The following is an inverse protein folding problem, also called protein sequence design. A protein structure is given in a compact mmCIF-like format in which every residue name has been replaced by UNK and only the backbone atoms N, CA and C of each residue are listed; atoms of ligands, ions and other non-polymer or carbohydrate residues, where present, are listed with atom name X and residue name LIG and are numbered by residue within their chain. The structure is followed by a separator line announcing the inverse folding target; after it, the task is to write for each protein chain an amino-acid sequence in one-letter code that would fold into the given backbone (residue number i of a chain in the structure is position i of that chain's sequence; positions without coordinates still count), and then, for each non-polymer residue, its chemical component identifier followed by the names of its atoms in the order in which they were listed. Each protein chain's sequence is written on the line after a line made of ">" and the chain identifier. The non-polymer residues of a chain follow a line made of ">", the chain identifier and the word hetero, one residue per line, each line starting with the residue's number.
data_IF_784221869545
#
_entry.id   IF_784221869545
#
_cell.length_a   1.000
_cell.length_b   1.000
_cell.length_c   1.000
_cell.angle_alpha   90.00
_cell.angle_beta   90.00
_cell.angle_gamma   90.00
#
_symmetry.space_group_name_H-M   'P 1'
#
loop_
_entity.id
_entity.type
_entity.pdbx_description
1 polymer ?
#
# COMPACT_ATOMS: atom_id res chain seq x y z
N UNK A 1 -25.11 12.89 -3.55
CA UNK A 1 -24.01 13.35 -3.98
C UNK A 1 -22.48 12.86 -3.43
N UNK A 2 -22.18 11.72 -3.90
CA UNK A 2 -20.66 11.02 -3.29
C UNK A 2 -19.41 12.19 -3.32
N UNK A 3 -19.03 12.71 -2.03
CA UNK A 3 -18.26 13.48 -2.34
C UNK A 3 -16.73 13.36 -2.14
N UNK A 4 -16.21 13.41 -3.25
CA UNK A 4 -14.56 12.91 -3.31
C UNK A 4 -14.14 13.94 -2.82
N UNK A 5 -14.54 15.00 -2.30
CA UNK A 5 -13.81 16.06 -1.76
C UNK A 5 -14.11 15.52 -0.12
N UNK A 6 -14.87 14.83 0.49
CA UNK A 6 -15.03 14.19 1.82
C UNK A 6 -13.61 13.35 1.84
N UNK A 7 -13.37 12.26 0.98
CA UNK A 7 -12.11 11.44 1.47
C UNK A 7 -11.04 12.07 1.60
N UNK A 8 -10.82 13.37 0.29
CA UNK A 8 -9.97 14.21 0.01
C UNK A 8 -9.25 15.11 1.66
N UNK A 9 -10.42 15.53 2.14
CA UNK A 9 -10.42 16.26 3.06
C UNK A 9 -9.48 15.65 4.35
N UNK A 10 -9.98 14.29 4.20
CA UNK A 10 -9.31 13.29 5.69
C UNK A 10 -7.89 13.12 5.70
N UNK A 11 -7.28 13.58 3.97
CA UNK A 11 -5.79 13.39 4.50
C UNK A 11 -4.98 14.93 4.90
N UNK A 12 -3.79 14.57 5.35
CA UNK A 12 -3.31 15.73 5.83
C UNK A 12 -2.54 16.81 4.52
N UNK A 13 -2.38 17.85 4.37
CA UNK A 13 -2.25 18.96 3.46
C UNK A 13 -0.56 18.09 2.91
N UNK A 14 -0.68 18.24 1.43
CA UNK A 14 0.66 17.97 0.94
C UNK A 14 1.87 19.03 1.00
N UNK A 15 2.69 18.18 1.83
CA UNK A 15 4.39 18.78 2.62
C UNK A 15 4.70 19.20 1.34
N UNK A 16 5.70 20.39 1.28
CA UNK A 16 6.76 20.31 0.44
C UNK A 16 7.85 21.08 1.08
N UNK A 17 9.04 21.14 -0.18
CA UNK A 17 10.39 22.45 -0.12
C UNK A 17 11.14 21.57 2.07
N UNK A 18 11.01 22.57 2.67
CA UNK A 18 11.74 22.97 3.65
C UNK A 18 10.87 22.54 4.33
N UNK A 19 9.79 22.29 4.65
CA UNK A 19 8.36 21.93 5.52
C UNK A 19 8.46 20.18 6.04
N UNK A 20 8.92 19.58 4.47
CA UNK A 20 8.65 18.39 4.20
C UNK A 20 9.93 18.23 4.58
N UNK A 21 10.71 18.36 4.42
CA UNK A 21 12.64 18.13 5.43
C UNK A 21 12.76 17.52 6.62
N UNK A 22 11.67 19.25 7.36
CA UNK A 22 11.80 19.34 9.02
C UNK A 22 11.09 18.16 9.50
N UNK A 23 10.00 18.05 8.82
CA UNK A 23 8.96 17.23 9.29
C UNK A 23 9.79 15.44 8.98
N UNK A 24 9.97 15.46 7.89
CA UNK A 24 10.56 13.96 7.77
C UNK A 24 11.82 13.68 8.65
N UNK A 25 12.67 14.70 8.84
CA UNK A 25 13.73 14.49 9.93
C UNK A 25 13.36 13.88 11.22
N UNK A 26 13.65 13.02 11.97
CA UNK A 26 13.59 12.31 13.29
C UNK A 26 15.49 12.49 13.80
N UNK A 27 15.56 13.42 15.15
CA UNK A 27 16.58 13.41 15.73
C UNK A 27 15.97 13.44 17.12
N UNK A 28 17.07 12.80 18.01
CA UNK A 28 16.84 12.42 19.18
C UNK A 28 17.14 13.74 20.08
N UNK A 29 16.60 14.38 20.90
CA UNK A 29 16.67 15.14 21.75
C UNK A 29 18.24 15.26 22.58
N UNK A 30 19.35 15.47 21.94
CA UNK A 30 20.80 16.22 22.66
C UNK A 30 20.56 16.87 24.27
N UNK A 31 20.96 16.91 25.05
CA UNK A 31 21.50 17.43 25.95
C UNK A 31 22.53 16.80 26.97
N UNK A 32 23.55 17.52 26.57
CA UNK A 32 25.20 17.41 26.79
C UNK A 32 25.28 17.42 28.32
N UNK A 33 24.95 18.62 29.07
CA UNK A 33 24.97 18.22 30.44
C UNK A 33 24.48 16.85 30.93
N UNK A 34 23.39 16.79 30.80
CA UNK A 34 22.68 15.38 31.18
C UNK A 34 23.12 14.51 30.77
N UNK A 35 23.98 14.05 29.28
CA UNK A 35 24.83 12.73 29.30
C UNK A 35 26.17 12.57 30.48
N UNK A 36 26.56 13.97 30.59
CA UNK A 36 27.44 13.84 31.91
C UNK A 36 27.18 13.14 32.99
N UNK A 37 26.13 13.91 33.39
CA UNK A 37 25.83 13.44 34.67
C UNK A 37 25.07 12.07 34.63
N UNK A 38 24.91 10.95 33.35
CA UNK A 38 24.70 9.99 33.36
C UNK A 38 25.94 8.86 33.72
N UNK A 39 25.37 7.31 34.24
CA UNK A 39 26.25 6.35 34.43
C UNK A 39 26.60 5.88 33.24
N UNK A 40 27.04 4.95 32.88
CA UNK A 40 27.95 4.19 31.81
C UNK A 40 26.61 3.51 30.96
N UNK A 41 26.15 2.88 31.78
CA UNK A 41 25.22 2.41 31.53
C UNK A 41 24.05 2.81 31.18
N UNK A 42 23.88 4.24 31.20
CA UNK A 42 22.51 4.99 30.86
C UNK A 42 23.23 5.78 30.00
N UNK A 43 24.28 6.21 29.40
CA UNK A 43 25.29 5.90 28.37
C UNK A 43 25.10 5.21 27.16
N UNK A 44 25.11 4.30 27.39
CA UNK A 44 25.39 2.86 26.50
C UNK A 44 23.74 2.74 26.37
N UNK A 45 23.09 3.07 26.89
CA UNK A 45 21.66 2.40 26.39
C UNK A 45 20.89 3.81 25.60
N UNK A 46 21.30 4.53 25.58
CA UNK A 46 21.35 6.41 24.72
C UNK A 46 21.96 5.99 23.63
N UNK A 47 22.86 5.05 23.11
CA UNK A 47 23.20 4.81 22.11
C UNK A 47 22.17 3.63 21.13
N UNK A 48 21.06 3.29 21.52
CA UNK A 48 20.29 3.15 20.98
C UNK A 48 18.85 3.82 20.07
N UNK A 49 19.17 5.01 21.01
CA UNK A 49 18.56 6.33 20.05
C UNK A 49 18.88 6.75 18.95
N UNK A 50 20.07 6.31 18.13
CA UNK A 50 20.92 6.19 17.12
C UNK A 50 19.98 5.74 16.10
N UNK A 51 19.94 4.69 16.70
CA UNK A 51 18.72 3.88 15.51
C UNK A 51 17.68 4.36 14.96
N UNK A 52 16.81 5.43 16.07
CA UNK A 52 15.74 6.35 15.89
C UNK A 52 15.99 7.24 14.76
N UNK A 53 17.46 8.00 14.73
CA UNK A 53 18.06 9.60 13.53
C UNK A 53 17.33 8.65 12.48
N UNK A 54 16.74 9.70 11.53
CA UNK A 54 16.32 9.89 10.03
C UNK A 54 16.50 10.87 9.76
N UNK A 55 17.35 10.89 8.56
CA UNK A 55 17.88 12.00 7.99
C UNK A 55 17.63 11.90 6.78
N UNK A 56 16.32 12.56 6.00
CA UNK A 56 15.71 12.62 4.92
C UNK A 56 16.83 12.81 3.53
N UNK A 57 17.00 12.31 2.33
CA UNK A 57 17.44 12.42 1.37
C UNK A 57 16.40 13.09 0.47
N UNK A 58 17.05 13.21 -0.77
CA UNK A 58 16.14 13.70 -2.17
C UNK A 58 15.06 12.78 -2.62
N UNK A 59 15.58 11.07 -2.43
CA UNK A 59 15.11 10.10 -2.72
C UNK A 59 13.68 9.78 -1.95
N UNK A 60 13.76 10.41 -0.67
CA UNK A 60 12.51 10.29 0.45
C UNK A 60 12.02 10.87 0.19
N UNK A 61 12.07 12.59 -0.43
CA UNK A 61 11.39 13.32 -0.66
C UNK A 61 10.26 13.06 -2.17
N UNK A 62 10.84 12.72 -2.89
CA UNK A 62 10.59 12.18 -3.94
C UNK A 62 9.63 11.10 -4.25
N UNK A 63 9.90 9.73 -2.99
CA UNK A 63 8.66 8.68 -2.92
C UNK A 63 7.73 9.29 -1.87
N UNK A 64 7.94 10.53 -0.84
CA UNK A 64 6.75 11.16 -0.47
C UNK A 64 5.65 11.35 -1.66
N UNK A 65 6.33 12.47 -2.21
CA UNK A 65 5.43 13.10 -3.27
C UNK A 65 4.46 11.82 -3.86
N UNK A 66 5.46 10.72 -4.51
CA UNK A 66 5.01 9.85 -5.41
C UNK A 66 3.85 9.05 -4.08
N UNK A 67 3.73 8.99 -3.16
CA UNK A 67 3.23 7.96 -2.76
C UNK A 67 1.84 8.82 -2.37
N UNK A 68 1.89 10.07 -1.71
CA UNK A 68 1.10 11.20 -1.39
C UNK A 68 0.28 11.64 -3.12
N UNK A 69 0.41 11.54 -3.71
CA UNK A 69 -0.15 12.01 -5.40
C UNK A 69 -1.11 10.27 -5.59
N UNK A 70 -0.57 9.30 -5.48
CA UNK A 70 -1.04 8.09 -5.96
C UNK A 70 -2.18 7.86 -5.01
N UNK A 71 -2.55 7.68 -3.63
CA UNK A 71 -3.13 7.86 -2.78
C UNK A 71 -4.17 9.17 -2.94
N UNK A 72 -3.78 10.04 -3.42
CA UNK A 72 -4.73 11.23 -3.32
C UNK A 72 -5.60 10.87 -4.86
N UNK A 73 -4.91 10.50 -5.89
CA UNK A 73 -5.66 10.13 -7.43
C UNK A 73 -6.41 8.72 -6.78
N UNK A 74 -6.26 7.90 -5.94
CA UNK A 74 -7.06 6.62 -5.78
C UNK A 74 -8.50 7.46 -5.26
N UNK A 75 -8.06 8.20 -3.67
CA UNK A 75 -9.61 8.66 -3.36
C UNK A 75 -10.15 9.49 -4.28
N UNK A 76 -9.84 10.43 -5.09
CA UNK A 76 -10.64 11.06 -5.82
C UNK A 76 -11.13 9.76 -7.15
N UNK A 77 -10.23 8.95 -7.15
CA UNK A 77 -11.35 7.94 -7.78
C UNK A 77 -12.28 6.86 -7.58
N UNK A 78 -11.88 6.64 -6.40
CA UNK A 78 -12.82 6.02 -5.60
C UNK A 78 -14.16 7.01 -4.93
N UNK A 79 -14.14 8.26 -4.88
CA UNK A 79 -15.23 9.19 -4.76
C UNK A 79 -15.83 9.05 -6.28
N UNK A 80 -15.76 8.98 -7.20
CA UNK A 80 -16.27 8.90 -8.40
C UNK A 80 -17.86 8.41 -8.44
N UNK A 81 -18.95 8.88 -8.70
CA UNK A 81 -19.80 8.17 -8.82
C UNK A 81 -20.29 6.67 -9.94
N UNK A 82 -19.32 6.57 -10.67
CA UNK A 82 -19.10 5.01 -11.33
C UNK A 82 -18.62 4.20 -10.49
N UNK A 83 -17.53 4.53 -9.43
CA UNK A 83 -16.94 3.75 -8.48
C UNK A 83 -17.86 3.46 -7.31
N UNK A 84 -18.59 4.25 -7.31
CA UNK A 84 -19.90 3.92 -6.22
C UNK A 84 -20.85 2.92 -6.60
N UNK A 85 -21.23 3.19 -7.94
CA UNK A 85 -22.49 2.30 -8.67
C UNK A 85 -22.07 0.62 -8.99
N UNK A 86 -20.33 0.56 -9.35
CA UNK A 86 -20.34 -0.29 -9.35
C UNK A 86 -19.73 -1.30 -7.80
N UNK A 87 -18.73 -1.00 -6.84
CA UNK A 87 -18.71 -1.06 -5.50
C UNK A 87 -20.11 -1.77 -4.93
N UNK A 88 -20.89 -1.20 -5.61
CA UNK A 88 -22.76 -1.36 -5.04
C UNK A 88 -23.43 -2.66 -5.54
N UNK A 89 -22.84 -2.24 -7.20
CA UNK A 89 -23.14 -3.34 -7.44
C UNK A 89 -22.69 -5.06 -7.14
N UNK A 90 -21.46 -4.95 -7.10
CA UNK A 90 -20.55 -5.62 -6.96
C UNK A 90 -21.41 -6.46 -5.00
N UNK A 91 -21.25 -5.41 -4.54
CA UNK A 91 -21.95 -5.90 -2.90
C UNK A 91 -23.29 -6.60 -2.93
N UNK A 92 -24.65 -6.40 -3.65
CA UNK A 92 -25.79 -6.95 -3.95
C UNK A 92 -25.31 -8.27 -4.22
N UNK A 93 -24.35 -8.33 -5.76
CA UNK A 93 -24.36 -10.00 -6.16
C UNK A 93 -24.12 -10.59 -4.71
N UNK A 94 -23.09 -9.72 -4.19
CA UNK A 94 -22.36 -10.84 -2.91
C UNK A 94 -23.58 -11.44 -1.81
N UNK A 95 -23.96 -10.62 -2.34
CA UNK A 95 -25.56 -11.08 -0.76
C UNK A 95 -26.41 -11.86 -1.22
N UNK A 96 -26.67 -12.07 -2.76
CA UNK A 96 -27.38 -12.73 -3.48
C UNK A 96 -26.81 -14.06 -4.11
N UNK A 97 -25.69 -14.44 -3.97
CA UNK A 97 -25.01 -15.54 -4.18
C UNK A 97 -24.54 -16.06 -3.01
N UNK A 98 -25.18 -17.09 -2.28
CA UNK A 98 -24.37 -17.93 -1.46
C UNK A 98 -23.81 -18.56 -1.80
N UNK A 99 -22.60 -18.36 -3.28
CA UNK A 99 -21.72 -19.27 -3.56
C UNK A 99 -21.26 -18.51 -3.93
N UNK A 100 -19.36 -18.22 -4.03
CA UNK A 100 -18.56 -17.35 -4.18
C UNK A 100 -18.37 -18.13 -5.87
N UNK A 101 -18.33 -17.13 -6.32
CA UNK A 101 -18.16 -16.75 -8.19
C UNK A 101 -17.34 -15.62 -8.17
N UNK A 102 -16.10 -16.19 -8.60
CA UNK A 102 -15.07 -15.71 -8.99
C UNK A 102 -14.96 -15.29 -10.58
N UNK A 103 -16.13 -15.80 -11.11
CA UNK A 103 -16.47 -15.23 -12.60
C UNK A 103 -17.43 -13.81 -12.61
N UNK A 104 -16.70 -12.87 -12.27
CA UNK A 104 -17.42 -11.28 -12.27
C UNK A 104 -16.28 -10.91 -13.54
N UNK A 105 -17.17 -10.36 -14.74
CA UNK A 105 -17.03 -9.85 -15.89
C UNK A 105 -16.97 -8.03 -14.92
N UNK A 106 -15.85 -7.55 -15.11
CA UNK A 106 -15.46 -6.43 -14.59
C UNK A 106 -15.27 -5.25 -15.68
N UNK A 107 -16.90 -4.97 -16.02
CA UNK A 107 -17.36 -3.59 -17.26
C UNK A 107 -16.98 -2.67 -16.53
N UNK A 108 -15.92 -2.12 -16.19
CA UNK A 108 -15.83 -0.41 -15.52
C UNK A 108 -14.60 0.11 -15.85
N UNK A 109 -14.49 1.60 -16.55
CA UNK A 109 -13.37 1.91 -17.43
C UNK A 109 -13.22 2.67 -15.86
N UNK A 110 -12.39 2.11 -14.93
CA UNK A 110 -11.41 2.72 -14.28
C UNK A 110 -10.16 2.54 -15.00
N UNK A 111 -9.58 3.94 -15.78
CA UNK A 111 -9.02 4.14 -16.24
C UNK A 111 -7.56 4.88 -15.53
N UNK A 112 -6.08 3.85 -16.24
CA UNK A 112 -4.83 4.09 -15.78
C UNK A 112 -4.43 4.70 -14.41
N UNK A 113 -3.82 4.37 -13.44
CA UNK A 113 -3.51 4.16 -12.06
C UNK A 113 -1.96 4.80 -12.35
N UNK A 114 -1.59 5.51 -11.41
CA UNK A 114 -0.25 5.95 -11.68
C UNK A 114 0.41 4.89 -10.73
N UNK A 115 1.07 3.71 -11.47
CA UNK A 115 1.87 2.24 -10.46
C UNK A 115 3.44 3.13 -10.96
N UNK A 116 4.17 2.76 -10.15
CA UNK A 116 5.61 3.13 -10.13
C UNK A 116 6.18 2.41 -9.32
N UNK A 117 7.49 2.24 -9.81
CA UNK A 117 8.25 1.36 -9.13
C UNK A 117 9.87 2.10 -8.45
N UNK A 118 10.29 1.79 -7.14
CA UNK A 118 11.55 2.42 -6.59
C UNK A 118 12.22 1.49 -6.59
N UNK A 119 13.27 1.44 -7.43
CA UNK A 119 14.36 0.59 -7.72
C UNK A 119 15.99 1.23 -6.91
N UNK A 120 16.85 1.03 -6.24
CA UNK A 120 17.88 1.26 -5.55
C UNK A 120 18.44 -0.61 -5.07
N UNK A 121 19.89 -0.06 -4.58
CA UNK A 121 20.92 -0.81 -4.10
C UNK A 121 20.20 -1.28 -2.51
N UNK A 122 20.31 -2.43 -1.64
CA UNK A 122 19.78 -2.65 -0.53
C UNK A 122 21.06 -2.10 0.32
N UNK A 123 20.13 -1.13 1.22
CA UNK A 123 20.49 -0.84 2.56
C UNK A 123 20.49 0.92 1.98
N UNK A 124 20.11 1.13 0.99
CA UNK A 124 20.19 2.56 0.88
C UNK A 124 18.70 3.31 1.60
N UNK A 125 17.96 2.78 2.03
CA UNK A 125 16.92 3.19 3.37
C UNK A 125 15.61 3.46 2.47
N UNK A 126 15.31 2.81 1.43
CA UNK A 126 13.84 2.45 1.02
C UNK A 126 12.83 2.31 1.69
N UNK A 127 12.65 1.21 2.26
CA UNK A 127 12.11 0.76 2.88
C UNK A 127 11.71 2.41 4.10
N UNK A 128 12.87 2.49 4.81
CA UNK A 128 12.29 3.39 6.04
C UNK A 128 12.35 4.74 5.61
N UNK A 129 12.35 5.13 4.31
CA UNK A 129 11.81 6.21 3.76
C UNK A 129 10.43 6.29 3.05
N UNK A 130 10.10 4.62 2.82
CA UNK A 130 8.58 4.55 2.47
C UNK A 130 7.41 4.55 4.02
N UNK A 131 8.33 3.95 4.86
CA UNK A 131 7.67 4.51 6.24
C UNK A 131 7.35 5.55 6.86
N UNK A 132 8.29 6.32 6.47
CA UNK A 132 8.50 7.69 7.05
C UNK A 132 7.73 8.43 6.08
N UNK A 133 7.41 7.99 5.35
CA UNK A 133 6.54 9.01 4.20
C UNK A 133 5.10 8.71 4.05
N UNK A 134 4.83 7.32 4.47
CA UNK A 134 3.63 7.04 5.06
C UNK A 134 2.51 7.37 6.47
N UNK A 135 3.77 7.54 7.81
CA UNK A 135 3.61 8.14 8.73
C UNK A 135 3.06 9.63 8.64
N UNK A 136 4.00 10.41 8.03
CA UNK A 136 3.49 11.71 7.44
C UNK A 136 2.24 12.40 6.72
N UNK A 137 2.05 10.85 5.70
CA UNK A 137 0.65 11.16 4.78
C UNK A 137 -0.33 10.58 6.18
N UNK A 138 -0.49 9.83 7.19
CA UNK A 138 -1.44 9.53 7.95
C UNK A 138 -2.05 7.89 7.28
N UNK A 139 -1.30 7.77 6.47
CA UNK A 139 -1.76 6.20 5.80
C UNK A 139 -1.43 5.16 6.74
N UNK A 140 -1.57 5.13 7.88
CA UNK A 140 -1.63 4.36 9.02
C UNK A 140 -3.08 4.38 9.53
N UNK A 141 -3.48 5.22 9.27
CA UNK A 141 -5.14 5.43 9.74
C UNK A 141 -6.44 5.28 8.74
N UNK A 142 -6.85 4.29 8.94
CA UNK A 142 -8.59 3.83 7.80
C UNK A 142 -9.26 5.17 7.92
N UNK A 143 -9.67 5.61 6.85
CA UNK A 143 -10.29 6.76 6.56
C UNK A 143 -11.59 5.79 6.26
N UNK A 144 -12.35 6.60 7.72
CA UNK A 144 -13.95 6.18 7.62
C UNK A 144 -15.07 7.50 7.58
N UNK A 145 -16.27 7.09 6.85
CA UNK A 145 -16.91 7.79 6.30
C UNK A 145 -18.53 7.33 6.53
N UNK A 146 -19.32 7.64 7.36
CA UNK A 146 -20.65 7.48 7.75
C UNK A 146 -21.76 7.55 6.86
N UNK A 147 -21.68 8.43 6.16
CA UNK A 147 -22.32 8.58 4.43
C UNK A 147 -21.86 8.96 3.85
N UNK A 148 -21.99 8.18 2.85
CA UNK A 148 -22.32 6.17 2.96
C UNK A 148 -20.91 5.76 3.34
N UNK A 149 -21.24 4.70 4.45
CA UNK A 149 -20.66 4.08 4.98
C UNK A 149 -19.59 3.48 4.36
N UNK A 150 -18.46 3.81 4.49
CA UNK A 150 -17.05 3.85 3.50
C UNK A 150 -15.88 3.61 4.22
N UNK A 151 -15.09 2.26 4.43
CA UNK A 151 -13.67 2.42 5.23
C UNK A 151 -12.59 2.06 3.88
N UNK A 152 -11.76 3.21 4.04
CA UNK A 152 -10.23 2.94 2.82
C UNK A 152 -8.95 2.99 4.01
N UNK A 153 -8.44 1.85 3.64
CA UNK A 153 -7.29 2.07 4.10
C UNK A 153 -5.98 2.37 2.77
N UNK A 154 -5.65 3.93 3.56
CA UNK A 154 -4.87 4.68 2.37
C UNK A 154 -3.65 3.87 1.67
N UNK A 155 -2.94 2.72 2.39
CA UNK A 155 -1.96 2.20 2.23
C UNK A 155 -2.04 0.83 2.72
N UNK A 156 -1.80 -0.04 1.85
CA UNK A 156 -1.47 -1.73 2.47
C UNK A 156 0.06 -2.20 1.70
N UNK A 157 1.44 -2.00 2.33
CA UNK A 157 2.25 -2.86 1.95
C UNK A 157 2.40 -4.26 2.34
N UNK A 158 2.50 -4.88 1.10
CA UNK A 158 2.96 -6.60 1.53
C UNK A 158 4.03 -6.78 0.81
N UNK A 159 4.77 -8.12 1.23
CA UNK A 159 6.53 -8.43 0.83
C UNK A 159 5.96 -9.71 -0.44
N UNK A 160 6.67 -9.23 -1.45
CA UNK A 160 6.57 -10.09 -3.08
C UNK A 160 6.83 -11.81 -2.28
N UNK A 161 6.49 -12.84 -2.23
CA UNK A 161 6.71 -14.04 -1.98
C UNK A 161 8.14 -14.36 -2.54
N UNK A 162 9.30 -15.24 -1.70
CA UNK A 162 10.24 -15.43 -2.13
C UNK A 162 10.29 -16.95 -3.60
N UNK A 163 9.07 -17.70 -3.52
CA UNK A 163 8.73 -18.05 -4.48
C UNK A 163 7.73 -17.61 -5.71
N UNK A 164 7.80 -16.32 -5.74
CA UNK A 164 6.63 -15.62 -6.25
C UNK A 164 5.07 -16.02 -6.40
N UNK A 165 4.74 -17.07 -5.35
CA UNK A 165 3.59 -17.38 -5.37
C UNK A 165 2.23 -16.63 -5.90
N UNK A 166 1.65 -16.47 -6.21
CA UNK A 166 0.38 -15.56 -6.67
C UNK A 166 -0.89 -15.89 -5.72
N UNK A 167 -0.91 -16.84 -5.18
CA UNK A 167 -2.12 -16.93 -4.41
C UNK A 167 -1.55 -16.68 -3.13
N UNK A 168 -0.08 -16.88 -2.61
CA UNK A 168 0.64 -16.64 -1.34
C UNK A 168 0.51 -15.09 -0.94
N UNK A 169 0.96 -13.87 -2.35
CA UNK A 169 0.68 -12.61 -2.26
C UNK A 169 -0.87 -12.11 -1.57
N UNK A 170 -2.18 -13.01 -3.37
CA UNK A 170 -3.31 -12.57 -2.81
C UNK A 170 -3.73 -12.70 -1.95
N UNK A 171 -3.56 -13.90 -1.17
CA UNK A 171 -3.90 -14.26 0.52
C UNK A 171 -3.21 -12.89 1.75
N UNK A 172 -2.16 -12.71 1.06
CA UNK A 172 -1.38 -11.57 2.18
C UNK A 172 -2.22 -10.04 2.02
N UNK A 173 -2.26 -9.98 0.71
CA UNK A 173 -3.51 -8.59 0.89
C UNK A 173 -4.57 -9.07 1.61
N UNK A 174 -5.20 -9.95 1.30
CA UNK A 174 -6.75 -10.48 2.08
C UNK A 174 -6.71 -9.93 3.76
N UNK A 175 -5.27 -11.25 4.36
CA UNK A 175 -4.95 -11.48 5.88
C UNK A 175 -4.91 -9.60 6.06
N UNK A 176 -3.86 -9.21 5.24
CA UNK A 176 -3.94 -7.53 5.81
C UNK A 176 -4.79 -6.43 5.88
N UNK A 177 -6.23 -6.77 4.80
CA UNK A 177 -7.21 -6.32 5.06
C UNK A 177 -8.39 -6.69 6.16
N UNK A 178 -8.14 -7.90 6.34
CA UNK A 178 -9.01 -8.54 6.85
C UNK A 178 -8.51 -8.17 8.80
N UNK A 179 -6.93 -7.86 8.71
CA UNK A 179 -6.68 -7.44 10.16
C UNK A 179 -7.09 -5.75 10.44
N UNK A 180 -7.21 -4.72 9.21
CA UNK A 180 -6.87 -3.25 9.35
C UNK A 180 -8.60 -2.59 9.40
N UNK A 181 -9.41 -3.98 8.84
CA UNK A 181 -10.98 -3.56 8.91
C UNK A 181 -11.24 -4.15 9.53
N UNK A 182 -11.35 -5.56 10.13
CA UNK A 182 -11.89 -6.71 11.06
C UNK A 182 -12.87 -6.97 10.04
N UNK A 183 -12.70 -7.54 9.07
CA UNK A 183 -13.24 -8.55 7.87
C UNK A 183 -12.83 -10.07 8.36
N UNK A 184 -13.78 -10.81 7.07
CA UNK A 184 -13.16 -12.41 7.18
C UNK A 184 -12.79 -12.77 5.20
N UNK A 185 -12.47 -12.28 4.47
CA UNK A 185 -12.53 -12.02 3.04
C UNK A 185 -10.82 -13.40 3.28
N UNK A 186 -10.04 -13.19 3.62
CA UNK A 186 -9.19 -14.12 3.97
C UNK A 186 -9.43 -15.43 4.52
N UNK A 187 -10.40 -15.64 5.38
CA UNK A 187 -10.87 -16.47 6.22
C UNK A 187 -12.01 -17.70 5.18
N UNK A 188 -12.74 -16.49 4.55
CA UNK A 188 -13.74 -16.94 3.62
C UNK A 188 -13.03 -17.68 2.33
N UNK A 189 -12.24 -16.76 1.80
CA UNK A 189 -11.20 -17.51 0.46
C UNK A 189 -10.71 -18.69 0.63
N UNK A 190 -9.94 -19.03 2.44
CA UNK A 190 -9.76 -20.53 2.41
C UNK A 190 -10.24 -21.86 2.85
N UNK A 191 -11.37 -21.27 3.12
CA UNK A 191 -12.80 -22.38 3.69
C UNK A 191 -13.39 -22.80 1.69
N UNK A 192 -13.06 -22.03 1.29
CA UNK A 192 -13.58 -21.99 -0.20
C UNK A 192 -12.62 -22.61 -1.08
N UNK A 193 -11.50 -23.04 -0.90
CA UNK A 193 -10.56 -23.43 -1.08
C UNK A 193 -10.51 -22.76 -2.78
N UNK A 194 -10.27 -21.77 -2.31
CA UNK A 194 -10.56 -20.52 -3.79
C UNK A 194 -8.91 -20.84 -4.44
N UNK A 195 -9.28 -20.87 -6.07
CA UNK A 195 -8.40 -20.99 -7.22
C UNK A 195 -7.74 -19.17 -7.28
N UNK A 196 -6.60 -19.85 -8.04
CA UNK A 196 -5.66 -18.40 -8.10
C UNK A 196 -6.64 -17.37 -8.77
N UNK A 197 -7.09 -17.91 -9.81
CA UNK A 197 -7.95 -16.65 -10.33
C UNK A 197 -9.31 -15.98 -9.71
N UNK A 198 -10.03 -17.03 -9.10
CA UNK A 198 -10.87 -16.53 -7.71
C UNK A 198 -10.47 -15.51 -6.64
N UNK A 199 -9.34 -15.84 -6.47
CA UNK A 199 -8.51 -14.86 -5.31
C UNK A 199 -8.11 -13.52 -6.17
N UNK A 200 -7.58 -13.57 -7.20
CA UNK A 200 -7.24 -12.36 -8.37
C UNK A 200 -8.75 -11.42 -8.01
N UNK A 201 -9.69 -11.99 -8.32
CA UNK A 201 -11.10 -11.54 -8.47
C UNK A 201 -11.37 -11.25 -7.09
N UNK A 202 -11.01 -11.51 -6.15
CA UNK A 202 -11.79 -11.21 -4.88
C UNK A 202 -10.81 -10.15 -4.24
N UNK A 203 -9.19 -10.16 -4.60
CA UNK A 203 -8.30 -9.11 -4.27
C UNK A 203 -9.15 -7.53 -4.80
N UNK A 204 -9.13 -7.78 -6.44
CA UNK A 204 -9.45 -7.03 -7.69
C UNK A 204 -10.78 -6.39 -6.72
N UNK A 205 -11.45 -6.56 -6.02
CA UNK A 205 -12.93 -6.09 -5.17
C UNK A 205 -12.52 -5.26 -4.58
N UNK A 206 -11.69 -6.05 -3.06
CA UNK A 206 -11.00 -5.46 -1.96
C UNK A 206 -10.23 -3.98 -2.42
N UNK A 207 -9.37 -4.60 -3.04
CA UNK A 207 -8.64 -3.24 -3.92
C UNK A 207 -9.70 -1.72 -3.87
N UNK A 208 -10.70 -2.39 -4.90
CA UNK A 208 -11.86 -1.05 -5.48
C UNK A 208 -12.43 -0.82 -4.19
N UNK A 209 -12.97 -1.41 -3.53
CA UNK A 209 -13.57 -0.80 -2.35
C UNK A 209 -12.75 -0.34 -0.56
N UNK A 210 -11.65 -0.74 -0.92
CA UNK A 210 -10.74 -0.63 0.34
C UNK A 210 -9.49 0.02 0.25
N UNK A 211 -8.75 -0.47 -0.29
CA UNK A 211 -7.17 -0.33 -0.31
C UNK A 211 -7.40 1.41 -1.35
N UNK A 212 -6.30 2.27 -1.04
CA UNK A 212 -6.20 3.80 -1.62
C UNK A 212 -4.48 2.74 -2.42
N UNK A 213 -3.51 2.58 -1.72
CA UNK A 213 -2.24 2.02 -3.08
C UNK A 213 -1.85 0.60 -2.53
N UNK A 214 -1.76 -0.09 -3.25
CA UNK A 214 -0.55 -0.74 -2.59
C UNK A 214 0.68 -1.27 -3.24
N UNK A 215 1.60 -1.49 -1.83
CA UNK A 215 2.89 -1.72 -2.08
C UNK A 215 3.33 -2.89 -1.83
N UNK A 216 4.20 -3.14 -2.84
CA UNK A 216 4.87 -4.72 -3.18
C UNK A 216 6.34 -4.65 -2.73
N UNK A 217 6.70 -4.90 -1.74
CA UNK A 217 8.38 -4.60 -1.50
C UNK A 217 9.06 -6.14 -1.95
N UNK A 218 10.18 -6.15 -1.96
CA UNK A 218 11.00 -6.92 -2.17
C UNK A 218 10.73 -7.90 -3.63
N UNK A 219 10.48 -6.65 -4.70
CA UNK A 219 10.04 -7.31 -6.18
C UNK A 219 11.50 -7.98 -6.95
N UNK A 220 12.50 -7.64 -6.25
CA UNK A 220 13.53 -8.59 -7.11
C UNK A 220 13.26 -9.85 -6.82
N UNK A 221 12.71 -10.48 -6.16
CA UNK A 221 12.07 -12.01 -5.87
C UNK A 221 11.82 -12.91 -7.16
N UNK A 222 10.84 -11.83 -8.11
CA UNK A 222 10.70 -12.11 -9.31
C UNK A 222 11.73 -12.46 -10.66
N UNK A 223 12.52 -12.26 -10.69
CA UNK A 223 14.14 -12.30 -11.14
C UNK A 223 14.62 -13.88 -11.06
N UNK A 224 14.56 -14.56 -9.76
CA UNK A 224 15.02 -15.89 -9.31
C UNK A 224 13.93 -16.69 -9.42
N UNK A 225 12.73 -16.48 -9.68
CA UNK A 225 11.59 -17.65 -9.91
C UNK A 225 11.07 -17.36 -11.21
N UNK A 226 10.68 -19.09 -11.64
CA UNK A 226 9.99 -19.58 -12.70
C UNK A 226 8.55 -18.53 -12.53
N UNK A 227 8.04 -18.09 -11.37
CA UNK A 227 6.49 -17.60 -11.39
C UNK A 227 6.80 -16.07 -11.50
N UNK A 228 7.98 -15.88 -11.41
CA UNK A 228 8.19 -14.34 -11.67
C UNK A 228 6.98 -13.32 -12.74
N UNK A 229 7.36 -13.82 -14.21
CA UNK A 229 6.84 -13.28 -14.91
C UNK A 229 5.13 -13.12 -14.94
N UNK A 230 4.62 -14.64 -14.56
CA UNK A 230 3.73 -14.73 -14.17
C UNK A 230 2.60 -13.53 -12.75
N UNK A 231 3.40 -13.69 -11.86
CA UNK A 231 3.32 -12.42 -10.78
C UNK A 231 3.00 -11.18 -11.08
N UNK A 232 3.75 -10.54 -11.98
CA UNK A 232 4.06 -9.49 -12.45
C UNK A 232 2.40 -9.24 -13.64
N UNK A 233 2.42 -10.50 -14.42
CA UNK A 233 1.36 -10.40 -15.12
C UNK A 233 -0.15 -10.16 -14.50
N UNK A 234 -0.09 -10.73 -13.14
CA UNK A 234 -1.42 -10.83 -11.77
C UNK A 234 -1.39 -9.43 -11.48
N UNK A 235 -0.16 -8.48 -11.13
CA UNK A 235 -0.19 -7.34 -10.63
C UNK A 235 -0.76 -5.97 -11.62
N UNK A 236 -0.14 -6.38 -13.04
CA UNK A 236 -1.05 -6.14 -14.07
C UNK A 236 -2.39 -5.86 -14.21
N UNK A 237 -2.95 -7.24 -14.13
CA UNK A 237 -3.93 -7.43 -14.00
C UNK A 237 -4.93 -6.82 -12.84
N UNK A 238 -4.33 -6.72 -11.42
CA UNK A 238 -5.19 -6.14 -10.28
C UNK A 238 -5.00 -4.50 -10.97
N UNK A 239 -3.98 -3.65 -11.85
CA UNK A 239 -4.14 -2.69 -12.04
C UNK A 239 -5.13 -2.09 -12.56
N UNK A 240 -5.62 -3.13 -13.63
CA UNK A 240 -6.66 -3.29 -14.92
C UNK A 240 -7.59 -3.42 -14.28
N UNK A 241 -7.95 -3.98 -13.59
CA UNK A 241 -9.50 -4.59 -12.80
C UNK A 241 -9.79 -3.71 -11.94
N UNK A 242 -9.11 -3.24 -11.06
CA UNK A 242 -9.34 -2.47 -9.59
C UNK A 242 -9.34 -1.00 -9.65
N UNK A 243 -8.48 -0.58 -11.15
CA UNK A 243 -7.97 0.65 -10.72
C UNK A 243 -7.00 1.24 -9.67
N UNK A 244 -6.50 0.35 -9.14
CA UNK A 244 -5.14 0.57 -7.93
C UNK A 244 -4.17 0.85 -8.67
N UNK A 245 -3.59 2.28 -7.62
CA UNK A 245 -2.23 2.18 -7.67
C UNK A 245 -1.27 0.97 -6.82
N UNK A 246 -0.02 0.22 -8.07
CA UNK A 246 0.62 -0.09 -7.35
C UNK A 246 2.30 0.21 -7.05
N UNK A 247 2.67 0.70 -6.06
CA UNK A 247 3.38 0.96 -5.99
C UNK A 247 4.83 -0.62 -6.00
N UNK A 248 5.82 -1.19 -6.77
CA UNK A 248 7.06 -2.10 -6.55
C UNK A 248 8.26 -1.53 -6.21
N UNK A 249 8.71 -2.18 -4.76
CA UNK A 249 10.09 -1.49 -4.51
C UNK A 249 11.04 -2.63 -4.80
N UNK A 250 12.17 -2.68 -5.06
CA UNK A 250 13.21 -3.57 -5.20
C UNK A 250 15.26 -3.27 -5.79
N UNK A 251 15.35 -3.75 -5.78
CA UNK A 251 16.67 -4.05 -6.25
C UNK A 251 17.30 -3.77 -7.44
N UNK A 252 18.21 -3.34 -7.73
CA UNK A 252 18.75 -3.35 -9.71
C UNK A 252 18.42 -4.41 -10.64
N UNK A 253 18.32 -5.52 -9.97
CA UNK A 253 18.28 -6.52 -10.70
C UNK A 253 16.73 -6.64 -11.08
N UNK A 254 15.93 -6.24 -10.47
CA UNK A 254 14.15 -6.43 -11.15
C UNK A 254 14.40 -5.55 -12.24
N UNK A 255 15.04 -4.44 -12.61
CA UNK A 255 15.06 -3.61 -13.88
C UNK A 255 15.03 -4.38 -15.26
N UNK A 256 15.89 -5.90 -15.31
CA UNK A 256 15.00 -6.93 -15.90
C UNK A 256 13.34 -6.57 -16.55
N UNK A 257 12.61 -6.69 -15.75
CA UNK A 257 11.18 -7.13 -15.88
C UNK A 257 10.54 -5.77 -16.43
N UNK A 258 11.28 -4.15 -16.12
CA UNK A 258 10.41 -3.25 -15.93
C UNK A 258 10.92 -2.28 -17.39
N UNK A 259 11.85 -2.77 -17.87
CA UNK A 259 13.29 -1.88 -19.05
C UNK A 259 12.32 -2.62 -20.41
N UNK A 260 11.82 -3.36 -20.38
CA UNK A 260 11.47 -4.00 -21.98
C UNK A 260 9.87 -3.06 -22.05
#
# INVERSE_FOLDING_TARGET
>A
MYDAMRLIEKLPEMLSGQELLQKMQILPTYDREMCTRETPTQRMMRLNDLYDIYIPSQMSMEIYSKLYLSILRSLQKKGTKLAVQQSNHNAHQIQESDRYRGEQQYTGIMGGTDSFTIIGMSGIGKSSAISRALQLIGAETVIQLEKPYTKIIPCITVQCPFDCSIKGLMLEVLRTVDTELDTTYYKTALRARATTDMLIGSVSQVCLNHIGILVVDEIQNVVNSKNGKSLIGSLTQLINNAGISIAMIGTPESEVFFGQ
#
